data_IF_177216125544
#
_entry.id   IF_177216125544
#
_cell.length_a   1.000
_cell.length_b   1.000
_cell.length_c   1.000
_cell.angle_alpha   90.00
_cell.angle_beta   90.00
_cell.angle_gamma   90.00
#
_symmetry.space_group_name_H-M   'P 1'
#
loop_
_entity.id
_entity.type
_entity.pdbx_description
1 polymer ?
#
# COMPACT_ATOMS: atom_id res chain seq x y z
N UNK A 1 -13.19 -10.56 6.52
CA UNK A 1 -12.26 -10.65 7.63
C UNK A 1 -11.09 -11.69 7.37
N UNK A 2 -9.87 -11.05 7.67
CA UNK A 2 -8.24 -11.15 7.41
C UNK A 2 -8.81 -12.30 8.52
N UNK A 3 -8.80 -14.10 8.90
CA UNK A 3 -8.30 -14.47 10.01
C UNK A 3 -6.95 -14.69 10.05
N UNK A 4 -6.59 -14.36 11.63
CA UNK A 4 -5.51 -14.28 11.76
C UNK A 4 -5.38 -15.47 12.56
N UNK A 5 -4.64 -16.08 12.74
CA UNK A 5 -4.81 -17.58 13.75
C UNK A 5 -4.00 -17.31 14.67
N UNK A 6 -3.56 -17.64 15.96
CA UNK A 6 -2.68 -17.93 16.70
C UNK A 6 -2.69 -19.01 17.67
N UNK A 7 -1.92 -19.55 17.35
CA UNK A 7 -1.23 -20.81 18.20
C UNK A 7 -0.39 -20.30 19.61
N UNK A 8 -0.41 -21.28 20.69
CA UNK A 8 -0.54 -21.28 21.39
C UNK A 8 0.59 -22.00 22.49
N UNK A 9 1.33 -22.44 23.38
CA UNK A 9 1.79 -23.80 23.67
C UNK A 9 0.55 -24.60 23.76
N UNK A 10 1.06 -25.65 24.32
CA UNK A 10 0.10 -26.89 24.84
C UNK A 10 -0.66 -26.19 26.18
N UNK A 11 -0.07 -25.68 26.97
CA UNK A 11 -0.42 -24.77 28.51
C UNK A 11 -1.26 -23.92 28.48
N UNK A 12 -1.20 -23.13 26.92
CA UNK A 12 -2.45 -21.95 26.63
C UNK A 12 -1.45 -20.64 27.04
N UNK A 13 -0.45 -20.46 27.26
CA UNK A 13 0.49 -19.59 28.40
C UNK A 13 1.09 -18.23 27.65
N UNK A 14 1.84 -19.36 26.50
CA UNK A 14 2.41 -18.79 25.36
C UNK A 14 2.04 -18.52 23.94
N UNK A 15 2.05 -17.48 23.61
CA UNK A 15 2.03 -17.50 21.74
C UNK A 15 3.05 -18.18 21.01
N UNK A 16 3.10 -18.92 20.32
CA UNK A 16 4.26 -19.41 19.56
C UNK A 16 4.20 -19.32 18.09
N UNK A 17 3.03 -18.69 17.77
CA UNK A 17 3.28 -18.57 15.54
C UNK A 17 1.52 -17.98 15.88
N UNK A 18 1.81 -16.98 14.92
CA UNK A 18 0.88 -15.81 14.55
C UNK A 18 0.90 -16.14 12.88
N UNK A 19 -0.17 -16.55 12.42
CA UNK A 19 -0.55 -16.78 11.05
C UNK A 19 -1.77 -15.80 10.42
N UNK A 20 -1.12 -15.40 9.27
CA UNK A 20 -1.90 -14.72 8.56
C UNK A 20 -2.37 -16.02 7.07
N UNK A 21 -3.21 -16.46 6.85
CA UNK A 21 -3.21 -17.53 5.82
C UNK A 21 -3.22 -16.95 4.44
N UNK A 22 -4.24 -15.84 4.26
CA UNK A 22 -4.59 -14.80 3.10
C UNK A 22 -3.08 -14.46 2.36
N UNK A 23 -2.66 -14.04 3.18
CA UNK A 23 -1.48 -13.11 2.60
C UNK A 23 -0.48 -13.97 2.98
N UNK A 24 -0.07 -15.24 3.44
CA UNK A 24 1.17 -16.15 3.58
C UNK A 24 2.04 -15.63 4.08
N UNK A 25 1.79 -15.20 5.21
CA UNK A 25 2.59 -14.85 6.23
C UNK A 25 2.57 -15.38 7.64
N UNK A 26 3.68 -15.78 7.71
CA UNK A 26 3.70 -16.20 9.66
C UNK A 26 4.55 -15.39 10.56
N UNK A 27 4.42 -15.48 12.00
CA UNK A 27 5.44 -14.40 12.64
C UNK A 27 5.49 -15.44 14.00
N UNK A 28 6.71 -15.39 14.28
CA UNK A 28 6.64 -16.01 15.86
C UNK A 28 7.36 -15.11 17.07
N UNK A 29 7.17 -15.30 17.78
CA UNK A 29 8.09 -14.56 18.91
C UNK A 29 9.25 -14.73 18.86
N UNK A 30 10.01 -13.79 18.97
CA UNK A 30 11.42 -13.82 19.30
C UNK A 30 12.14 -12.65 20.50
N UNK A 31 13.17 -13.04 21.42
CA UNK A 31 13.72 -11.68 21.93
C UNK A 31 13.82 -10.58 20.62
N UNK A 32 13.63 -9.36 21.50
CA UNK A 32 14.06 -7.91 20.76
C UNK A 32 15.34 -8.22 21.02
N UNK A 33 16.27 -7.93 19.76
CA UNK A 33 17.57 -7.34 19.47
C UNK A 33 18.00 -5.99 20.29
N UNK A 34 17.26 -5.00 20.70
CA UNK A 34 16.96 -4.27 21.49
C UNK A 34 16.71 -4.28 23.32
N UNK A 35 16.51 -5.37 23.42
CA UNK A 35 16.76 -6.12 24.94
C UNK A 35 15.17 -5.80 25.54
N UNK A 36 14.72 -4.92 24.68
CA UNK A 36 13.49 -4.75 25.40
C UNK A 36 11.75 -5.18 25.55
N UNK A 37 12.25 -6.60 25.36
CA UNK A 37 11.07 -7.68 25.49
C UNK A 37 10.80 -8.37 24.71
N UNK A 38 10.02 -8.86 23.90
CA UNK A 38 9.69 -9.76 22.65
C UNK A 38 9.10 -8.95 21.51
N UNK A 39 9.82 -9.35 20.14
CA UNK A 39 9.14 -9.27 18.55
C UNK A 39 8.56 -10.54 18.10
N UNK A 40 7.97 -9.79 16.93
CA UNK A 40 7.31 -11.48 16.39
C UNK A 40 7.85 -10.79 15.05
N UNK A 41 8.60 -11.57 15.32
CA UNK A 41 10.15 -12.27 13.25
C UNK A 41 9.12 -12.96 12.81
N UNK A 42 9.24 -12.70 11.26
CA UNK A 42 8.84 -13.09 9.96
C UNK A 42 9.44 -14.74 10.22
N UNK A 43 8.89 -15.22 9.35
CA UNK A 43 9.47 -16.88 9.02
C UNK A 43 9.75 -16.65 7.55
N UNK A 44 9.00 -15.67 6.87
CA UNK A 44 9.58 -15.47 5.16
C UNK A 44 10.65 -14.66 4.89
N UNK A 45 10.74 -13.53 5.80
CA UNK A 45 11.89 -12.44 5.51
C UNK A 45 12.56 -13.01 7.07
N UNK A 46 13.53 -13.56 6.76
CA UNK A 46 14.41 -13.60 7.82
C UNK A 46 15.09 -12.39 8.12
N UNK A 47 15.57 -12.67 9.58
CA UNK A 47 15.81 -11.56 10.32
C UNK A 47 15.25 -10.10 10.52
N UNK A 48 14.23 -10.23 9.91
CA UNK A 48 12.79 -9.19 10.01
C UNK A 48 11.94 -8.91 11.41
N UNK A 49 11.20 -8.48 11.88
CA UNK A 49 10.29 -8.58 12.36
C UNK A 49 9.56 -7.66 12.87
N UNK A 50 8.26 -6.94 12.99
CA UNK A 50 6.90 -6.65 13.42
C UNK A 50 7.61 -5.28 14.21
N UNK A 51 7.53 -4.37 13.59
CA UNK A 51 7.48 -2.93 14.17
C UNK A 51 6.07 -2.60 14.80
N UNK A 52 5.71 -2.04 15.66
CA UNK A 52 4.81 -1.61 16.71
C UNK A 52 4.39 -0.08 16.17
N UNK A 53 3.03 -0.23 15.81
CA UNK A 53 2.66 0.48 14.56
C UNK A 53 2.36 2.07 15.69
N UNK A 54 2.39 1.85 16.84
CA UNK A 54 1.70 2.98 17.90
C UNK A 54 2.93 3.68 17.79
N UNK A 55 4.34 3.54 17.53
CA UNK A 55 5.09 4.17 17.33
C UNK A 55 5.65 5.07 16.23
N UNK A 56 5.41 4.90 14.89
CA UNK A 56 5.41 4.71 13.68
C UNK A 56 4.81 6.00 13.09
N UNK A 57 3.49 6.81 13.08
CA UNK A 57 2.26 7.03 12.83
C UNK A 57 3.13 8.66 13.31
N UNK A 58 3.85 8.76 14.61
CA UNK A 58 4.08 9.80 15.57
C UNK A 58 5.42 10.02 14.87
N UNK A 59 6.04 10.17 13.84
CA UNK A 59 7.43 10.62 13.74
C UNK A 59 8.38 10.54 14.95
N UNK A 60 7.98 12.23 15.61
CA UNK A 60 8.84 12.63 16.65
C UNK A 60 8.53 11.30 17.78
N UNK A 61 7.50 10.64 18.36
CA UNK A 61 7.77 9.57 19.27
C UNK A 61 8.30 8.37 18.61
N UNK A 62 8.67 8.00 17.38
CA UNK A 62 9.86 7.16 16.54
C UNK A 62 11.11 7.27 16.51
N UNK A 63 11.45 8.57 16.73
CA UNK A 63 12.80 9.09 16.21
C UNK A 63 12.92 9.29 18.07
N UNK A 64 12.54 9.73 18.98
CA UNK A 64 12.49 9.12 20.06
C UNK A 64 12.91 8.19 20.23
N UNK A 65 11.84 6.98 20.37
CA UNK A 65 12.14 5.23 20.70
C UNK A 65 13.74 4.71 20.04
N UNK A 66 13.58 5.39 18.50
CA UNK A 66 14.54 4.46 17.72
C UNK A 66 15.87 5.24 17.35
N UNK A 67 16.01 6.50 17.44
CA UNK A 67 16.59 7.31 17.10
C UNK A 67 17.13 7.32 15.31
N UNK A 68 16.16 7.04 14.99
CA UNK A 68 16.12 6.83 13.29
C UNK A 68 15.94 7.99 12.52
N UNK A 69 16.89 8.73 11.72
CA UNK A 69 16.53 9.79 11.47
C UNK A 69 15.43 9.79 10.06
N UNK A 70 15.40 8.77 9.64
CA UNK A 70 13.82 8.27 8.65
C UNK A 70 12.59 8.69 8.79
N UNK A 71 12.30 9.12 10.53
CA UNK A 71 11.32 9.35 11.16
C UNK A 71 9.99 9.51 10.53
N UNK A 72 10.85 10.78 9.96
CA UNK A 72 9.52 11.96 9.42
C UNK A 72 9.24 11.05 7.83
N UNK A 73 9.68 10.85 6.68
CA UNK A 73 10.41 10.03 5.67
C UNK A 73 9.25 8.72 5.87
N UNK A 74 9.26 8.08 6.59
CA UNK A 74 8.97 6.88 6.85
C UNK A 74 7.15 7.37 7.34
N UNK A 75 7.09 7.99 7.97
CA UNK A 75 5.67 8.63 8.70
C UNK A 75 4.56 8.83 7.34
N UNK A 76 5.17 10.03 7.14
CA UNK A 76 4.85 10.52 5.15
C UNK A 76 4.10 9.22 4.30
N UNK A 77 4.96 7.91 4.30
CA UNK A 77 4.89 7.09 3.28
C UNK A 77 3.53 5.97 4.11
N UNK A 78 3.30 5.82 5.03
CA UNK A 78 2.42 5.38 5.82
C UNK A 78 1.40 6.08 6.35
N UNK A 79 1.25 7.36 5.90
CA UNK A 79 0.16 8.11 6.15
C UNK A 79 -0.55 8.06 4.86
N UNK A 80 -0.44 7.26 3.88
CA UNK A 80 -0.63 7.06 2.53
C UNK A 80 -1.01 5.64 2.56
N UNK A 81 -0.62 4.84 3.66
CA UNK A 81 -1.20 3.30 3.57
C UNK A 81 -1.77 3.02 5.04
N UNK A 82 -3.13 3.05 4.95
CA UNK A 82 -3.34 3.26 6.61
C UNK A 82 -3.58 1.33 6.75
N UNK A 83 -3.50 0.57 5.92
CA UNK A 83 -2.69 -0.55 5.85
C UNK A 83 -1.35 -1.71 5.72
N UNK A 84 -0.76 -0.80 5.45
CA UNK A 84 0.87 -1.72 5.89
C UNK A 84 1.41 -1.53 7.14
N UNK A 85 1.89 -2.91 6.83
CA UNK A 85 2.53 -3.31 7.99
C UNK A 85 3.93 -2.91 7.98
N UNK A 86 5.13 -2.93 8.95
CA UNK A 86 6.26 -2.41 8.93
C UNK A 86 7.01 -3.26 9.02
N UNK A 87 8.12 -3.99 8.69
CA UNK A 87 8.85 -4.74 9.03
C UNK A 87 10.76 -4.26 9.08
N UNK A 88 11.17 -4.79 10.55
CA UNK A 88 12.84 -3.99 10.71
C UNK A 88 13.47 -5.21 10.92
N UNK A 89 14.51 -4.73 9.95
CA UNK A 89 15.94 -5.67 10.51
C UNK A 89 16.64 -5.43 11.59
N UNK A 90 17.33 -6.28 12.17
CA UNK A 90 18.41 -6.55 13.13
C UNK A 90 19.39 -5.49 12.93
N UNK A 91 19.76 -5.06 11.38
CA UNK A 91 20.89 -4.36 11.07
C UNK A 91 19.98 -2.86 10.73
N UNK A 92 18.69 -2.64 10.70
CA UNK A 92 17.76 -1.39 10.67
C UNK A 92 17.51 -1.13 9.59
N UNK A 93 17.55 -2.25 8.64
CA UNK A 93 16.68 -2.06 7.01
C UNK A 93 14.91 -2.14 7.17
N UNK A 94 14.40 -1.47 6.81
CA UNK A 94 13.35 -1.18 6.84
C UNK A 94 12.63 -1.89 5.42
N UNK A 95 11.36 -2.63 5.88
CA UNK A 95 10.76 -2.59 4.65
C UNK A 95 8.90 -2.85 5.07
N UNK A 96 8.38 -2.21 4.22
CA UNK A 96 6.96 -2.20 3.89
C UNK A 96 6.23 -2.91 3.02
N UNK A 97 5.38 -4.29 3.99
CA UNK A 97 4.61 -4.64 3.55
C UNK A 97 3.00 -4.40 3.60
N UNK A 98 2.60 -4.24 1.89
CA UNK A 98 1.13 -3.60 1.75
C UNK A 98 0.70 -4.87 0.95
N UNK A 99 -0.68 -4.71 1.47
CA UNK A 99 -1.71 -5.91 0.36
C UNK A 99 -2.43 -4.68 -0.60
N UNK A 100 -2.86 -5.30 -1.62
CA UNK A 100 -3.43 -4.22 -2.55
C UNK A 100 -4.46 -4.63 -1.92
N UNK A 101 -5.73 -3.48 -1.58
CA UNK A 101 -7.19 -3.20 -0.97
C UNK A 101 -7.94 -2.01 -1.73
N UNK A 102 -8.71 -2.01 -1.27
CA UNK A 102 -9.72 -0.81 -1.99
C UNK A 102 -9.50 -0.22 -0.67
N UNK A 103 -8.86 1.33 -1.15
CA UNK A 103 -8.19 2.36 -0.22
C UNK A 103 -9.01 4.11 -0.73
N UNK A 104 -10.01 4.20 0.16
CA UNK A 104 -10.78 5.47 -0.44
C UNK A 104 -10.80 6.68 0.61
N UNK A 105 -10.79 7.80 0.09
CA UNK A 105 -10.62 8.63 0.82
C UNK A 105 -11.78 9.52 0.91
N UNK A 106 -12.32 9.37 2.48
CA UNK A 106 -14.03 9.54 2.91
C UNK A 106 -13.71 11.05 2.74
N UNK A 107 -15.25 11.40 2.33
CA UNK A 107 -16.22 12.90 2.07
C UNK A 107 -16.29 12.95 3.38
N UNK A 108 -15.78 13.18 4.32
CA UNK A 108 -15.77 14.25 5.47
C UNK A 108 -16.13 15.23 5.20
N UNK A 109 -17.58 15.72 5.95
CA UNK A 109 -18.18 17.25 5.93
C UNK A 109 -17.72 18.34 6.42
N UNK A 110 -17.28 17.96 7.31
CA UNK A 110 -16.12 19.13 8.51
C UNK A 110 -15.37 19.09 8.27
N UNK A 111 -14.50 18.08 7.78
CA UNK A 111 -12.71 18.31 7.19
C UNK A 111 -12.79 18.15 5.51
N UNK A 112 -13.67 18.55 4.36
CA UNK A 112 -13.57 18.78 3.22
C UNK A 112 -12.35 18.89 2.66
N UNK A 113 -11.08 19.08 3.10
CA UNK A 113 -9.60 18.73 2.75
C UNK A 113 -8.82 18.08 3.09
N UNK A 114 -9.64 16.72 3.96
CA UNK A 114 -8.98 15.45 4.26
C UNK A 114 -8.19 14.66 3.48
N UNK A 115 -6.89 14.35 3.58
CA UNK A 115 -6.53 13.49 3.15
C UNK A 115 -6.39 12.30 3.77
N UNK A 116 -6.84 11.91 4.50
CA UNK A 116 -6.94 10.55 5.10
C UNK A 116 -7.57 9.67 4.39
N UNK A 117 -7.18 8.36 4.58
CA UNK A 117 -7.50 7.18 3.94
C UNK A 117 -8.00 5.98 4.47
N UNK A 118 -9.22 5.57 4.13
CA UNK A 118 -9.20 3.89 4.90
C UNK A 118 -9.66 3.05 3.97
N UNK A 119 -9.65 1.56 4.76
CA UNK A 119 -9.72 0.73 3.34
C UNK A 119 -10.97 0.67 3.53
N UNK A 120 -11.18 0.61 2.25
CA UNK A 120 -12.92 -0.34 2.23
C UNK A 120 -13.09 -1.71 2.42
N UNK A 121 -13.53 -2.14 3.86
CA UNK A 121 -13.16 -3.43 3.46
C UNK A 121 -14.09 -4.39 2.47
N UNK A 122 -15.70 -4.07 1.96
CA UNK A 122 -16.21 -4.47 1.29
C UNK A 122 -15.76 -5.15 -0.13
N UNK A 123 -15.00 -4.40 -0.67
CA UNK A 123 -14.65 -4.77 -2.18
C UNK A 123 -13.00 -5.44 -2.24
N UNK A 124 -12.66 -5.79 -1.09
CA UNK A 124 -11.60 -6.24 -1.41
C UNK A 124 -11.36 -7.74 -1.87
N UNK A 125 -12.45 -8.14 -2.33
CA UNK A 125 -12.20 -9.19 -3.41
C UNK A 125 -12.67 -9.26 -4.88
N UNK A 126 -12.48 -8.31 -4.93
CA UNK A 126 -12.64 -7.80 -6.77
C UNK A 126 -11.24 -7.75 -7.61
N UNK A 127 -10.37 -7.20 -6.64
CA UNK A 127 -8.94 -7.05 -7.55
C UNK A 127 -7.95 -8.31 -7.08
N UNK A 128 -8.38 -9.53 -6.84
CA UNK A 128 -7.00 -10.59 -6.67
C UNK A 128 -6.54 -9.85 -5.20
N UNK A 129 -6.02 -10.72 -3.87
CA UNK A 129 -5.27 -10.46 -3.03
C UNK A 129 -3.78 -10.22 -2.82
N UNK A 130 -3.13 -9.47 -4.14
CA UNK A 130 -1.67 -9.41 -4.03
C UNK A 130 -0.82 -8.55 -2.95
N UNK A 131 0.00 -9.02 -2.47
CA UNK A 131 0.95 -8.41 -1.23
C UNK A 131 2.02 -8.06 -2.04
N UNK A 132 3.06 -6.56 -1.62
CA UNK A 132 3.52 -6.23 -2.28
C UNK A 132 4.78 -5.80 -0.55
N UNK A 133 6.03 -6.22 -1.41
CA UNK A 133 7.28 -6.03 -0.26
C UNK A 133 7.72 -4.74 -1.07
N UNK A 134 8.03 -3.48 0.15
CA UNK A 134 8.87 -2.38 -0.63
C UNK A 134 9.74 -1.97 0.18
N UNK A 135 11.28 -2.05 -0.12
CA UNK A 135 12.87 -1.19 0.60
C UNK A 135 12.33 -0.59 0.61
N UNK A 136 12.41 0.14 1.75
CA UNK A 136 12.59 1.70 2.47
C UNK A 136 14.00 1.98 2.45
N UNK A 137 14.80 2.56 1.43
CA UNK A 137 15.96 2.97 0.76
C UNK A 137 16.52 3.73 2.60
N UNK A 138 18.07 3.23 2.59
CA UNK A 138 18.74 3.46 3.77
C UNK A 138 18.55 5.55 4.04
N UNK A 139 18.81 5.99 3.10
CA UNK A 139 18.55 7.33 2.28
C UNK A 139 17.39 8.11 2.71
N UNK A 140 16.11 7.32 3.50
CA UNK A 140 15.07 7.64 4.26
C UNK A 140 13.87 8.26 2.82
N UNK A 141 14.67 8.75 1.68
CA UNK A 141 13.68 9.49 1.10
C UNK A 141 12.87 8.50 -0.58
N UNK A 142 13.20 7.43 -0.63
CA UNK A 142 13.06 6.50 -1.55
C UNK A 142 12.10 5.20 -1.36
N UNK A 143 11.19 4.69 -1.78
CA UNK A 143 10.53 3.31 -1.66
C UNK A 143 10.50 2.61 -2.61
N UNK A 144 11.68 1.55 -2.58
CA UNK A 144 11.96 0.81 -3.93
C UNK A 144 10.70 -0.28 -4.01
N UNK A 145 9.78 -0.11 -5.54
CA UNK A 145 8.96 -1.07 -5.94
C UNK A 145 9.52 -2.28 -6.27
N UNK A 146 9.44 -3.50 -6.17
CA UNK A 146 9.20 -4.59 -7.08
C UNK A 146 8.93 -5.17 -8.39
N UNK A 147 7.83 -4.21 -8.59
CA UNK A 147 6.79 -4.66 -9.68
C UNK A 147 6.31 -3.42 -10.17
N UNK A 148 5.95 -3.70 -11.30
CA UNK A 148 4.93 -2.78 -11.75
C UNK A 148 3.51 -2.51 -10.96
N UNK A 149 2.89 -3.56 -11.15
CA UNK A 149 2.11 -3.36 -10.49
C UNK A 149 1.88 -2.81 -8.87
N UNK A 150 3.20 -2.45 -8.18
CA UNK A 150 3.18 -2.07 -7.11
C UNK A 150 3.41 -0.81 -6.99
N UNK A 151 4.23 -0.31 -8.35
CA UNK A 151 4.05 0.67 -8.48
C UNK A 151 3.04 1.34 -8.75
N UNK A 152 1.94 1.41 -9.55
CA UNK A 152 0.85 1.45 -9.66
C UNK A 152 -0.13 1.88 -8.62
N UNK A 153 -0.12 0.35 -7.93
CA UNK A 153 -1.06 0.68 -6.30
C UNK A 153 -0.29 1.92 -5.30
N UNK A 154 1.21 1.85 -5.64
CA UNK A 154 1.92 3.09 -4.61
C UNK A 154 1.07 4.28 -5.43
N UNK A 155 1.15 4.78 -6.70
CA UNK A 155 0.19 5.94 -7.27
C UNK A 155 -0.98 5.96 -6.51
N UNK A 156 -1.41 5.10 -6.80
CA UNK A 156 -2.94 5.37 -6.36
C UNK A 156 -3.01 5.64 -5.26
N UNK A 157 -2.34 5.00 -4.21
CA UNK A 157 -2.41 5.72 -2.47
C UNK A 157 -1.97 7.04 -2.09
N UNK A 158 -0.96 7.61 -3.17
CA UNK A 158 -0.19 8.65 -3.06
C UNK A 158 -1.32 9.73 -3.95
N UNK A 159 -1.83 9.41 -4.75
CA UNK A 159 -3.19 10.32 -5.78
C UNK A 159 -4.27 10.59 -4.66
N UNK A 160 -4.83 9.68 -4.23
CA UNK A 160 -5.66 9.44 -3.16
C UNK A 160 -5.14 10.23 -1.76
N UNK A 161 -4.05 10.22 -1.26
CA UNK A 161 -4.07 11.06 -0.13
C UNK A 161 -2.94 12.49 -0.65
N UNK A 162 -3.55 12.91 -1.89
CA UNK A 162 -3.53 14.08 -2.85
C UNK A 162 -1.94 14.74 -3.04
N UNK A 163 -1.41 13.56 -2.50
CA UNK A 163 0.34 14.13 -2.93
C UNK A 163 0.75 13.95 -4.25
N UNK A 164 0.45 14.86 -5.22
CA UNK A 164 1.07 15.35 -6.55
C UNK A 164 2.10 15.38 -7.07
N UNK A 165 2.88 15.92 -5.81
CA UNK A 165 3.81 15.38 -6.51
C UNK A 165 5.27 14.15 -6.49
N UNK A 166 4.61 13.65 -5.66
CA UNK A 166 5.19 11.79 -4.93
C UNK A 166 4.65 10.78 -6.34
N UNK A 167 3.41 11.67 -6.73
CA UNK A 167 2.92 10.65 -7.53
C UNK A 167 3.21 10.96 -8.87
N UNK A 168 3.74 12.47 -9.17
CA UNK A 168 4.24 12.79 -10.57
C UNK A 168 5.86 12.02 -10.61
N UNK A 169 6.45 11.95 -9.47
CA UNK A 169 7.64 11.22 -9.44
C UNK A 169 7.50 9.37 -9.75
N UNK A 170 6.26 8.99 -9.25
CA UNK A 170 5.89 7.90 -9.54
C UNK A 170 5.80 7.16 -10.85
N UNK A 171 4.69 7.81 -11.24
CA UNK A 171 4.36 7.92 -12.90
C UNK A 171 4.99 8.43 -13.35
N UNK A 172 6.33 9.01 -13.09
CA UNK A 172 7.66 9.48 -14.24
C UNK A 172 8.69 8.03 -13.58
N UNK A 173 8.52 7.15 -13.00
CA UNK A 173 9.62 6.05 -13.10
C UNK A 173 8.68 4.57 -13.37
N UNK A 174 7.36 4.92 -14.13
CA UNK A 174 6.66 3.80 -14.79
C UNK A 174 7.61 3.77 -16.23
N UNK A 175 7.89 2.48 -16.51
CA UNK A 175 8.53 2.33 -17.79
C UNK A 175 7.18 1.36 -17.99
N UNK A 176 6.50 1.35 -19.51
CA UNK A 176 6.10 0.16 -20.11
C UNK A 176 6.68 -0.67 -21.23
N UNK A 177 8.07 -0.74 -20.71
CA UNK A 177 8.84 -1.28 -22.02
C UNK A 177 8.57 -3.03 -22.05
N UNK A 178 7.80 -3.61 -21.11
CA UNK A 178 6.90 -5.05 -21.41
C UNK A 178 5.23 -4.83 -21.59
N UNK A 179 4.99 -5.75 -22.37
CA UNK A 179 3.15 -5.61 -22.54
C UNK A 179 2.92 -5.69 -21.21
N UNK A 180 1.58 -4.38 -20.39
CA UNK A 180 1.00 -4.41 -19.57
C UNK A 180 -0.16 -5.95 -19.74
N UNK A 181 0.38 -6.43 -18.49
CA UNK A 181 -0.84 -7.61 -17.79
C UNK A 181 -1.88 -7.28 -17.92
N UNK A 182 -3.23 -8.37 -17.90
CA UNK A 182 -4.90 -7.95 -17.40
C UNK A 182 -4.65 -7.42 -15.84
N UNK A 183 -3.67 -7.88 -14.96
CA UNK A 183 -4.61 -7.29 -14.02
C UNK A 183 -3.55 -5.85 -13.72
N UNK A 184 -2.72 -5.60 -14.00
CA UNK A 184 -1.88 -4.15 -14.13
C UNK A 184 -2.83 -3.31 -14.86
N UNK A 185 -3.93 -3.52 -16.01
CA UNK A 185 -4.43 -3.07 -16.74
C UNK A 185 -5.99 -2.54 -16.13
N UNK A 186 -6.10 -3.62 -15.33
CA UNK A 186 -6.76 -3.54 -14.36
C UNK A 186 -7.05 -2.66 -13.02
N UNK A 187 -5.38 -2.75 -12.61
CA UNK A 187 -4.62 -1.54 -11.51
C UNK A 187 -5.18 -0.51 -12.52
N UNK A 188 -4.34 0.01 -13.16
CA UNK A 188 -5.12 1.32 -13.80
C UNK A 188 -6.16 2.10 -13.89
N UNK A 189 -7.31 1.30 -14.62
CA UNK A 189 -8.35 1.61 -14.46
C UNK A 189 -9.09 1.56 -13.00
N UNK A 190 -8.60 0.84 -12.56
CA UNK A 190 -9.10 1.04 -11.27
C UNK A 190 -8.63 2.47 -10.51
N UNK A 191 -7.52 2.57 -10.81
CA UNK A 191 -6.77 4.27 -10.54
C UNK A 191 -7.46 5.71 -11.28
N UNK A 192 -7.89 5.13 -12.05
CA UNK A 192 -8.36 6.29 -13.05
C UNK A 192 -9.86 6.40 -12.49
N UNK A 193 -10.73 5.33 -12.32
CA UNK A 193 -12.51 5.64 -11.42
C UNK A 193 -11.94 6.07 -10.08
N UNK A 194 -11.10 5.60 -9.26
CA UNK A 194 -11.54 6.07 -7.53
C UNK A 194 -10.64 7.31 -7.89
N UNK A 195 -10.35 8.23 -8.09
CA UNK A 195 -9.68 9.48 -8.42
C UNK A 195 -9.90 10.50 -9.35
N UNK A 196 -11.41 10.19 -9.89
CA UNK A 196 -11.93 11.11 -11.18
C UNK A 196 -12.76 11.92 -10.32
N UNK A 197 -12.92 12.14 -9.31
CA UNK A 197 -13.80 13.03 -8.46
C UNK A 197 -12.91 14.03 -7.93
N UNK A 198 -11.45 14.05 -7.74
CA UNK A 198 -10.23 14.56 -7.33
C UNK A 198 -10.30 15.97 -8.63
N UNK A 199 -11.11 17.07 -8.63
CA UNK A 199 -10.88 18.16 -9.92
C UNK A 199 -9.05 18.59 -9.86
N UNK A 200 -8.17 18.74 -9.12
CA UNK A 200 -7.28 19.23 -9.32
C UNK A 200 -6.70 18.97 -10.28
N UNK A 201 -5.62 20.05 -10.97
CA UNK A 201 -5.08 20.26 -12.76
C UNK A 201 -3.79 18.94 -12.48
N UNK A 202 -3.24 18.87 -11.21
CA UNK A 202 -2.27 18.02 -11.13
C UNK A 202 -2.97 16.82 -11.12
N UNK A 203 -3.63 16.22 -10.22
CA UNK A 203 -4.11 14.70 -10.53
C UNK A 203 -5.20 14.93 -11.70
N UNK A 204 -5.19 15.61 -12.78
CA UNK A 204 -5.98 15.76 -13.76
C UNK A 204 -4.34 15.43 -15.12
N UNK A 205 -3.09 16.06 -14.18
CA UNK A 205 -2.15 15.96 -15.48
C UNK A 205 -1.89 13.99 -15.38
N UNK A 206 -1.77 13.68 -13.61
CA UNK A 206 -1.01 12.67 -13.81
C UNK A 206 -1.91 11.26 -14.03
N UNK A 207 -3.37 11.54 -14.24
CA UNK A 207 -4.53 10.80 -15.20
C UNK A 207 -4.35 10.82 -16.43
N UNK A 208 -4.11 11.70 -16.65
CA UNK A 208 -3.76 11.78 -18.39
C UNK A 208 -2.39 11.08 -18.84
N UNK A 209 -1.65 11.57 -18.02
CA UNK A 209 -0.18 10.44 -18.07
C UNK A 209 -0.35 9.11 -18.35
N UNK A 210 -1.05 8.19 -16.97
CA UNK A 210 -1.67 6.63 -16.85
C UNK A 210 -2.66 6.33 -17.91
N UNK A 211 -3.48 7.72 -18.46
CA UNK A 211 -4.73 7.46 -19.68
C UNK A 211 -3.82 6.85 -20.67
N UNK A 212 -2.71 7.62 -21.53
CA UNK A 212 -2.08 7.83 -21.91
C UNK A 212 -1.28 6.35 -22.41
N UNK A 213 -0.94 5.65 -21.04
CA UNK A 213 -0.42 4.52 -21.20
C UNK A 213 -0.95 3.36 -21.43
N UNK A 214 -2.40 3.25 -20.62
CA UNK A 214 -3.40 2.33 -20.89
C UNK A 214 -3.79 2.38 -22.52
N UNK A 215 -3.75 3.52 -23.29
CA UNK A 215 -4.42 3.91 -24.92
C UNK A 215 -3.05 3.09 -25.45
N UNK A 216 -1.68 3.47 -25.20
CA UNK A 216 -0.73 3.11 -26.01
C UNK A 216 -0.55 1.53 -26.24
N UNK A 217 -0.75 0.90 -24.69
CA UNK A 217 -1.06 -0.15 -24.24
C UNK A 217 -1.88 -1.45 -25.28
N UNK A 218 -3.34 -0.20 -24.94
CA UNK A 218 -4.26 -0.78 -26.07
C UNK A 218 -5.44 0.17 -26.58
N UNK A 219 -5.20 0.43 -27.73
CA UNK A 219 -5.65 1.52 -28.51
C UNK A 219 -7.27 1.47 -28.16
N UNK A 220 -7.79 0.05 -28.52
CA UNK A 220 -9.33 -0.28 -28.02
C UNK A 220 -10.06 1.02 -26.50
N UNK A 221 -9.02 1.08 -25.67
CA UNK A 221 -9.59 2.16 -24.68
C UNK A 221 -9.93 3.54 -25.36
N UNK A 222 -9.48 4.09 -26.59
CA UNK A 222 -9.52 5.04 -27.20
C UNK A 222 -10.87 5.07 -27.49
N UNK A 223 -11.78 4.24 -28.19
CA UNK A 223 -13.20 4.25 -28.59
C UNK A 223 -14.44 3.75 -27.86
N UNK A 224 -13.94 3.67 -26.54
CA UNK A 224 -14.97 3.51 -25.50
C UNK A 224 -15.74 4.74 -24.85
N UNK A 225 -16.61 5.06 -25.18
CA UNK A 225 -17.36 6.17 -24.78
C UNK A 225 -17.18 6.24 -23.38
N UNK A 226 -16.60 7.43 -22.61
CA UNK A 226 -16.43 7.76 -21.31
C UNK A 226 -17.56 7.37 -20.34
N UNK A 227 -19.04 7.10 -20.92
CA UNK A 227 -20.18 7.16 -20.34
C UNK A 227 -20.68 5.43 -20.49
N UNK A 228 -20.31 4.48 -21.56
CA UNK A 228 -20.75 3.27 -21.75
C UNK A 228 -20.26 2.39 -21.12
N UNK A 229 -19.12 1.82 -20.48
CA UNK A 229 -17.90 1.15 -19.79
C UNK A 229 -17.45 1.13 -18.53
N UNK A 230 -17.26 2.53 -18.23
CA UNK A 230 -17.05 3.06 -16.71
C UNK A 230 -18.02 2.44 -15.71
N UNK A 231 -18.99 2.61 -16.14
CA UNK A 231 -20.43 2.22 -15.66
C UNK A 231 -21.09 0.75 -15.76
N UNK A 232 -21.10 0.45 -16.82
CA UNK A 232 -21.92 -1.16 -17.52
C UNK A 232 -20.74 -1.88 -17.45
N UNK A 233 -19.89 -2.30 -17.47
CA UNK A 233 -19.52 -3.46 -17.36
C UNK A 233 -19.43 -4.12 -15.95
N UNK A 234 -19.83 -5.71 -15.54
CA UNK A 234 -19.94 -6.28 -14.94
C UNK A 234 -19.87 -5.91 -13.43
N UNK A 235 -19.61 -4.58 -12.95
CA UNK A 235 -19.28 -4.32 -11.61
C UNK A 235 -20.73 -3.97 -11.10
N UNK A 236 -21.50 -3.95 -11.62
CA UNK A 236 -23.10 -3.53 -11.14
C UNK A 236 -23.56 -4.47 -9.67
N UNK A 237 -22.49 -5.39 -9.98
CA UNK A 237 -22.86 -6.62 -8.40
C UNK A 237 -21.84 -6.28 -7.52
N UNK A 238 -21.14 -5.86 -7.51
CA UNK A 238 -20.25 -5.28 -6.04
C UNK A 238 -20.66 -4.05 -5.08
N UNK A 239 -22.11 -2.88 -5.58
CA UNK A 239 -22.46 -2.36 -5.17
C UNK A 239 -23.25 -2.57 -4.14
#
# INVERSE_FOLDING_TARGET
MSHALFWTSEDGQSLTLVELPRVQLRFAPGPDPGGRGLRLFSKEFGGFYLLDRNGVHDAEAWQAATGDPRASDLASYLAKMPHAVVLRSTAGAIRILVTNADVVRPAIKVKPFSTDLVVNRKLLVALGLKTFLWDFHESGSLLLTSSLSGTLYLTLLTLLHRDYSSAARLVGSIGFDEGISADEERLLIFNLKSTVTDRHPNASAIRLKLLLALIAHNPKHFLLKPEEELIAGDYGDYL
#
